data_IF_369535250340
#
_entry.id   IF_369535250340
#
_cell.length_a   1.000
_cell.length_b   1.000
_cell.length_c   1.000
_cell.angle_alpha   90.00
_cell.angle_beta   90.00
_cell.angle_gamma   90.00
#
_symmetry.space_group_name_H-M   'P 1'
#
loop_
_entity.id
_entity.type
_entity.pdbx_description
1 polymer ?
#
# COMPACT_ATOMS: atom_id res chain seq x y z
N UNK A 1 49.62 -23.01 -26.52
CA UNK A 1 47.86 -22.72 -26.53
C UNK A 1 48.26 -21.45 -26.65
N UNK A 2 47.53 -20.85 -27.98
CA UNK A 2 47.55 -19.83 -28.16
C UNK A 2 46.95 -18.39 -27.20
N UNK A 3 48.02 -17.27 -26.95
CA UNK A 3 47.26 -16.08 -26.47
C UNK A 3 46.14 -15.89 -26.03
N UNK A 4 45.52 -16.10 -27.65
CA UNK A 4 44.43 -16.11 -27.63
C UNK A 4 43.28 -16.86 -27.38
N UNK A 5 43.30 -18.27 -26.65
CA UNK A 5 42.58 -19.08 -26.45
C UNK A 5 42.66 -18.96 -24.96
N UNK A 6 43.66 -19.05 -24.23
CA UNK A 6 43.66 -18.20 -22.79
C UNK A 6 42.68 -17.05 -22.38
N UNK A 7 43.17 -16.12 -23.56
CA UNK A 7 41.94 -14.89 -23.12
C UNK A 7 40.20 -15.19 -23.81
N UNK A 8 40.39 -15.74 -24.71
CA UNK A 8 38.69 -15.93 -24.77
C UNK A 8 38.27 -16.99 -23.51
N UNK A 9 39.30 -17.91 -22.79
CA UNK A 9 38.63 -18.66 -21.91
C UNK A 9 38.03 -17.78 -20.05
N UNK A 10 39.06 -16.70 -20.17
CA UNK A 10 38.90 -15.98 -19.36
C UNK A 10 37.58 -14.84 -19.10
N UNK A 11 37.33 -14.43 -20.57
CA UNK A 11 36.12 -14.47 -21.44
C UNK A 11 35.08 -14.76 -20.86
N UNK A 12 34.89 -16.09 -21.70
CA UNK A 12 34.22 -17.43 -20.75
C UNK A 12 33.53 -17.50 -19.54
N UNK A 13 35.05 -17.53 -18.60
CA UNK A 13 34.63 -17.53 -17.33
C UNK A 13 33.55 -16.44 -16.77
N UNK A 14 34.40 -15.34 -16.89
CA UNK A 14 33.93 -14.06 -16.91
C UNK A 14 32.05 -13.86 -16.82
N UNK A 15 31.58 -14.42 -18.35
CA UNK A 15 29.87 -14.35 -18.58
C UNK A 15 29.46 -15.38 -18.13
N UNK A 16 30.02 -16.69 -17.78
CA UNK A 16 29.56 -17.87 -16.82
C UNK A 16 29.43 -17.16 -15.03
N UNK A 17 30.16 -16.16 -14.59
CA UNK A 17 30.45 -15.49 -13.67
C UNK A 17 28.95 -14.59 -13.45
N UNK A 18 29.13 -13.78 -14.70
CA UNK A 18 27.69 -13.00 -14.57
C UNK A 18 26.34 -13.35 -14.70
N UNK A 19 26.68 -14.41 -15.74
CA UNK A 19 25.04 -15.31 -15.85
C UNK A 19 24.65 -15.58 -14.50
N UNK A 20 25.68 -16.09 -14.15
CA UNK A 20 25.32 -17.28 -12.42
C UNK A 20 24.96 -15.86 -11.24
N UNK A 21 25.30 -14.98 -11.04
CA UNK A 21 25.33 -13.23 -10.43
C UNK A 21 23.72 -12.78 -11.06
N UNK A 22 23.26 -12.81 -11.67
CA UNK A 22 21.65 -12.42 -12.85
C UNK A 22 21.21 -13.27 -11.86
N UNK A 23 21.25 -14.52 -12.08
CA UNK A 23 20.37 -15.60 -11.52
C UNK A 23 20.10 -15.78 -9.92
N UNK A 24 21.33 -15.26 -9.32
CA UNK A 24 21.27 -15.18 -8.08
C UNK A 24 20.25 -14.24 -7.43
N UNK A 25 20.43 -13.27 -7.95
CA UNK A 25 19.83 -11.81 -7.72
C UNK A 25 18.05 -11.78 -8.11
N UNK A 26 18.07 -12.71 -9.37
CA UNK A 26 16.79 -13.02 -9.87
C UNK A 26 16.16 -14.18 -8.87
N UNK A 27 16.71 -14.88 -8.09
CA UNK A 27 16.21 -16.02 -6.66
C UNK A 27 15.89 -15.00 -5.52
N UNK A 28 16.55 -13.82 -5.24
CA UNK A 28 16.61 -13.09 -4.13
C UNK A 28 15.23 -11.69 -4.80
N UNK A 29 15.38 -11.57 -5.86
CA UNK A 29 13.62 -10.88 -6.22
C UNK A 29 12.48 -11.61 -6.14
N UNK A 30 12.98 -12.98 -6.14
CA UNK A 30 11.42 -13.77 -6.40
C UNK A 30 11.20 -14.63 -4.97
N UNK A 31 12.57 -14.34 -4.09
CA UNK A 31 12.22 -14.82 -2.80
C UNK A 31 11.77 -14.13 -1.78
N UNK A 32 12.07 -12.82 -2.18
CA UNK A 32 10.96 -11.23 -1.71
C UNK A 32 9.52 -10.95 -2.10
N UNK A 33 9.16 -11.25 -3.12
CA UNK A 33 8.15 -11.41 -3.77
C UNK A 33 6.94 -12.43 -3.12
N UNK A 34 7.84 -13.84 -2.90
CA UNK A 34 7.12 -14.83 -2.27
C UNK A 34 7.25 -14.52 -0.63
N UNK A 35 7.68 -13.84 0.13
CA UNK A 35 7.39 -13.32 1.50
C UNK A 35 6.68 -12.58 1.44
N UNK A 36 6.21 -11.55 0.80
CA UNK A 36 5.29 -10.11 0.30
C UNK A 36 3.73 -10.45 0.02
N UNK A 37 3.83 -12.23 -0.60
CA UNK A 37 2.37 -12.42 -0.93
C UNK A 37 1.77 -12.66 -0.20
N UNK A 38 1.64 -13.31 1.19
CA UNK A 38 0.41 -12.86 2.19
C UNK A 38 0.29 -12.32 2.42
N UNK A 39 0.31 -10.92 2.58
CA UNK A 39 0.33 -9.71 2.73
C UNK A 39 -0.18 -8.87 1.45
N UNK A 40 -0.09 -9.36 0.51
CA UNK A 40 -0.99 -9.13 -0.96
C UNK A 40 -2.49 -9.50 -0.54
N UNK A 41 -2.32 -10.74 0.15
CA UNK A 41 -3.62 -11.70 0.05
C UNK A 41 -4.33 -11.22 0.68
N UNK A 42 -3.90 -10.64 1.82
CA UNK A 42 -4.91 -10.26 3.13
C UNK A 42 -5.24 -8.84 2.43
N UNK A 43 -4.34 -7.82 1.83
CA UNK A 43 -5.16 -6.15 1.36
C UNK A 43 -5.96 -6.59 0.70
N UNK A 44 -5.91 -8.06 -0.84
CA UNK A 44 -7.15 -8.53 -1.48
C UNK A 44 -8.12 -9.17 -1.01
N UNK A 45 -8.32 -9.49 0.77
CA UNK A 45 -9.09 -10.42 0.74
C UNK A 45 -9.66 -9.38 1.85
N UNK A 46 -9.50 -8.22 2.49
CA UNK A 46 -9.81 -7.17 3.16
C UNK A 46 -10.57 -6.33 2.69
N UNK A 47 -10.06 -5.98 0.95
CA UNK A 47 -10.85 -5.25 0.32
C UNK A 47 -12.06 -5.62 -0.58
N UNK A 48 -12.53 -6.93 -0.01
CA UNK A 48 -13.85 -7.51 -0.36
C UNK A 48 -15.12 -7.33 0.65
N UNK A 49 -14.07 -6.87 1.79
CA UNK A 49 -15.40 -6.78 2.93
C UNK A 49 -15.96 -5.72 3.13
N UNK A 50 -16.97 -5.53 4.43
CA UNK A 50 -17.09 -4.49 5.19
C UNK A 50 -16.52 -3.75 5.81
N UNK A 51 -16.51 -2.19 5.72
CA UNK A 51 -15.79 -1.45 6.71
C UNK A 51 -15.74 -1.78 8.19
N UNK A 52 -17.17 -2.29 8.44
CA UNK A 52 -17.21 -3.05 9.82
C UNK A 52 -16.47 -4.04 10.20
N UNK A 53 -16.18 -5.15 9.51
CA UNK A 53 -16.39 -6.27 9.51
C UNK A 53 -14.54 -6.76 9.31
N UNK A 54 -14.08 -5.35 8.84
CA UNK A 54 -12.39 -5.26 8.26
C UNK A 54 -11.32 -5.99 9.56
N UNK A 55 -11.48 -5.68 10.81
CA UNK A 55 -10.90 -5.89 12.14
C UNK A 55 -11.40 -7.63 12.05
N UNK A 56 -12.80 -7.89 12.15
CA UNK A 56 -13.16 -9.77 12.07
C UNK A 56 -12.59 -10.78 11.30
N UNK A 57 -12.59 -10.31 10.39
CA UNK A 57 -11.74 -11.35 9.04
C UNK A 57 -10.21 -11.25 9.68
N UNK A 58 -9.30 -10.32 10.54
CA UNK A 58 -8.15 -10.34 10.77
C UNK A 58 -7.61 -11.04 11.92
N UNK A 59 -9.08 -11.50 12.91
CA UNK A 59 -9.27 -12.38 14.12
C UNK A 59 -9.52 -13.92 13.13
N UNK A 60 -10.77 -14.01 12.93
CA UNK A 60 -10.72 -15.02 11.99
C UNK A 60 -9.61 -15.93 11.63
N UNK A 61 -8.66 -15.13 10.77
CA UNK A 61 -7.02 -15.57 10.12
C UNK A 61 -5.98 -16.31 11.45
N UNK A 62 -6.11 -15.26 12.65
CA UNK A 62 -5.40 -15.58 13.72
C UNK A 62 -5.62 -17.26 14.32
N UNK A 63 -6.51 -17.68 14.42
CA UNK A 63 -7.21 -19.28 14.69
C UNK A 63 -6.84 -20.59 13.61
N UNK A 64 -6.46 -19.99 11.98
CA UNK A 64 -5.76 -20.98 10.69
C UNK A 64 -4.69 -20.28 10.44
N UNK A 65 -4.02 -19.35 10.56
CA UNK A 65 -2.16 -19.21 10.06
C UNK A 65 -2.27 -18.48 11.51
N UNK A 66 -1.34 -18.95 12.26
CA UNK A 66 -1.14 -18.08 13.41
C UNK A 66 0.29 -17.14 13.69
N UNK A 67 0.47 -16.54 12.56
CA UNK A 67 1.35 -15.40 12.37
C UNK A 67 0.88 -14.37 11.59
N UNK A 68 -0.24 -14.34 10.98
CA UNK A 68 -0.28 -13.06 10.16
C UNK A 68 -1.54 -12.23 10.18
N UNK A 69 -1.48 -11.57 11.52
CA UNK A 69 -2.42 -10.03 11.58
C UNK A 69 -2.24 -9.07 10.20
N UNK A 70 -3.05 -8.21 10.30
CA UNK A 70 -2.97 -6.86 9.27
C UNK A 70 -1.47 -6.76 9.66
N UNK A 71 -0.29 -6.53 8.87
CA UNK A 71 0.73 -6.43 8.96
C UNK A 71 1.37 -5.85 9.91
N UNK A 72 1.91 -6.08 11.15
CA UNK A 72 2.47 -5.46 11.47
C UNK A 72 3.97 -4.24 11.46
N UNK A 73 3.80 -3.56 11.71
CA UNK A 73 5.46 -2.51 10.92
C UNK A 73 6.46 -3.35 11.30
N UNK A 74 6.48 -4.30 12.23
CA UNK A 74 7.81 -4.64 12.40
C UNK A 74 8.06 -5.57 11.50
N UNK A 75 7.15 -6.37 11.19
CA UNK A 75 6.89 -7.67 9.96
C UNK A 75 7.90 -7.30 8.78
N UNK A 76 7.16 -5.96 8.15
CA UNK A 76 7.51 -5.28 6.92
C UNK A 76 9.19 -5.57 7.19
N UNK A 77 9.28 -4.51 8.20
CA UNK A 77 10.48 -3.78 8.55
C UNK A 77 11.52 -5.03 8.91
N UNK A 78 11.59 -6.16 9.20
CA UNK A 78 12.24 -7.61 9.62
C UNK A 78 12.24 -8.31 8.09
N UNK A 79 11.50 -8.49 6.96
CA UNK A 79 11.54 -8.86 5.49
C UNK A 79 12.38 -7.47 5.07
N UNK A 80 12.20 -6.74 5.11
CA UNK A 80 13.06 -5.51 4.25
C UNK A 80 14.27 -5.68 4.68
N UNK A 81 14.84 -5.55 6.07
CA UNK A 81 16.34 -5.28 6.79
C UNK A 81 17.08 -6.78 5.93
N UNK A 82 16.34 -7.87 6.53
CA UNK A 82 16.89 -9.47 5.67
C UNK A 82 17.26 -9.49 4.60
N UNK A 83 16.37 -8.98 3.43
CA UNK A 83 16.86 -9.04 1.70
C UNK A 83 17.81 -7.99 1.95
N UNK A 84 17.87 -6.54 2.42
CA UNK A 84 18.24 -5.70 2.00
C UNK A 84 19.84 -6.16 2.51
N UNK A 85 19.82 -6.82 3.52
CA UNK A 85 21.72 -7.28 4.15
C UNK A 85 21.79 -8.45 3.18
N UNK A 86 20.85 -9.61 2.81
CA UNK A 86 21.12 -10.79 1.85
C UNK A 86 22.05 -9.79 -0.15
N UNK A 87 21.28 -8.84 -0.44
CA UNK A 87 21.56 -8.11 -1.31
C UNK A 87 23.06 -7.40 -1.36
N UNK A 88 23.53 -6.80 0.11
CA UNK A 88 24.59 -6.34 0.05
C UNK A 88 25.48 -7.27 -0.05
N UNK A 89 25.37 -9.08 0.57
CA UNK A 89 26.59 -9.83 0.59
C UNK A 89 26.83 -10.37 -1.32
N UNK A 90 25.70 -9.99 -2.05
CA UNK A 90 26.11 -10.71 -3.16
C UNK A 90 26.59 -9.09 -3.82
N UNK A 91 27.96 -9.81 -4.76
CA UNK A 91 28.92 -8.88 -5.54
C UNK A 91 27.77 -9.19 -6.83
N UNK A 92 27.36 -7.65 -7.17
CA UNK A 92 26.81 -7.21 -8.21
C UNK A 92 27.00 -5.82 -8.57
N UNK A 93 26.73 -5.50 -10.09
CA UNK A 93 27.11 -4.23 -10.46
C UNK A 93 26.42 -3.26 -9.86
N UNK A 94 26.25 -1.84 -9.63
CA UNK A 94 25.93 -1.06 -8.87
C UNK A 94 24.45 -0.55 -9.20
N UNK A 95 24.03 -0.26 -10.78
CA UNK A 95 22.57 -0.33 -11.16
C UNK A 95 22.11 -1.30 -10.57
N UNK A 96 22.14 -2.34 -10.56
CA UNK A 96 21.69 -3.67 -10.26
C UNK A 96 21.13 -3.92 -9.02
N UNK A 97 21.93 -3.13 -8.05
CA UNK A 97 21.74 -3.58 -6.70
C UNK A 97 20.74 -2.30 -6.49
N UNK A 98 20.96 -0.59 -7.06
CA UNK A 98 20.24 0.46 -7.39
C UNK A 98 18.90 -0.32 -7.12
N UNK A 99 18.76 -0.97 -8.64
CA UNK A 99 17.03 -1.37 -9.29
C UNK A 99 16.67 -1.99 -7.90
N UNK A 100 17.18 -3.34 -7.60
CA UNK A 100 16.69 -4.24 -6.45
C UNK A 100 15.85 -3.30 -5.15
N UNK A 101 16.83 -2.69 -4.56
CA UNK A 101 16.95 -2.00 -3.58
C UNK A 101 15.95 -1.08 -3.84
N UNK A 102 15.32 -0.26 -5.08
CA UNK A 102 14.07 0.78 -5.22
C UNK A 102 13.07 0.04 -5.42
N UNK A 103 12.82 -1.44 -5.69
CA UNK A 103 12.08 -2.54 -6.09
C UNK A 103 11.41 -2.89 -4.54
N UNK A 104 12.90 -3.28 -3.67
CA UNK A 104 12.55 -3.48 -2.58
C UNK A 104 11.50 -2.34 -1.56
N UNK A 105 12.38 -1.39 -1.68
CA UNK A 105 11.72 -0.12 -0.41
C UNK A 105 10.13 0.11 -1.37
N UNK A 106 10.03 0.06 -2.53
CA UNK A 106 8.63 0.66 -3.19
C UNK A 106 7.45 -0.38 -2.96
N UNK A 107 7.98 -1.54 -2.74
CA UNK A 107 6.75 -3.03 -2.65
C UNK A 107 6.79 -2.94 -0.69
N UNK A 108 8.16 -2.59 0.09
CA UNK A 108 7.60 -2.84 0.84
C UNK A 108 7.21 -1.12 1.82
N UNK A 109 7.01 -0.50 0.85
CA UNK A 109 6.55 1.00 1.38
C UNK A 109 4.27 0.99 1.43
N UNK A 110 4.77 0.31 -0.06
CA UNK A 110 3.21 -0.09 -0.75
C UNK A 110 2.48 -0.72 0.20
N UNK A 111 2.83 -1.90 0.53
CA UNK A 111 2.56 -2.89 1.64
C UNK A 111 1.89 -2.22 2.99
N UNK A 112 3.08 -1.16 3.58
CA UNK A 112 3.10 -0.39 5.17
C UNK A 112 1.93 0.67 4.79
N UNK A 113 1.83 1.77 3.34
CA UNK A 113 0.83 2.17 2.89
C UNK A 113 -0.50 1.78 3.15
N UNK A 114 -1.08 0.84 2.80
CA UNK A 114 -2.56 0.10 2.09
C UNK A 114 -2.84 -0.67 3.86
N UNK A 115 -1.48 -1.17 4.65
CA UNK A 115 -2.20 -1.74 5.87
C UNK A 115 -2.28 -0.83 6.92
N UNK A 116 -1.53 0.40 6.96
CA UNK A 116 -2.33 1.36 7.69
C UNK A 116 -3.44 2.01 7.18
N UNK A 117 -3.79 2.15 5.87
CA UNK A 117 -5.20 2.46 5.64
C UNK A 117 -6.41 1.50 6.32
N UNK A 118 -5.95 0.48 5.55
CA UNK A 118 -7.13 -0.43 6.37
C UNK A 118 -7.24 -0.53 7.77
N UNK A 119 -5.99 -0.88 8.04
CA UNK A 119 -6.06 -0.81 10.17
C UNK A 119 -6.68 0.18 10.64
N UNK A 120 -6.60 1.69 9.99
CA UNK A 120 -7.49 2.87 10.38
C UNK A 120 -8.77 2.60 10.35
N UNK A 121 -9.26 2.56 9.22
CA UNK A 121 -10.80 2.64 8.48
C UNK A 121 -10.97 1.21 9.39
N UNK A 122 -10.54 0.55 9.67
CA UNK A 122 -11.16 -0.63 10.27
C UNK A 122 -11.39 -0.04 11.81
N UNK A 123 -10.62 -0.07 12.81
CA UNK A 123 -10.56 0.82 13.91
C UNK A 123 -11.50 1.89 14.17
N UNK A 124 -11.78 3.03 13.36
CA UNK A 124 -12.68 3.85 13.54
C UNK A 124 -14.31 3.32 13.28
N UNK A 125 -14.41 2.40 12.39
CA UNK A 125 -15.87 2.05 12.22
C UNK A 125 -15.95 1.05 13.12
N UNK A 126 -15.50 0.27 14.08
CA UNK A 126 -15.57 -0.74 15.05
C UNK A 126 -15.67 -0.21 16.00
N UNK A 127 -14.89 1.20 16.35
CA UNK A 127 -15.10 2.04 17.79
C UNK A 127 -15.61 3.07 17.48
N UNK A 128 -16.70 2.92 16.49
CA UNK A 128 -17.96 4.00 16.25
C UNK A 128 -19.07 3.65 17.10
N UNK A 129 -19.55 4.81 18.10
CA UNK A 129 -20.69 4.56 19.04
C UNK A 129 -21.83 5.76 18.39
N UNK A 130 -21.65 6.86 18.58
CA UNK A 130 -22.68 7.63 17.54
C UNK A 130 -22.23 8.76 17.34
N UNK A 131 -22.77 9.52 16.43
CA UNK A 131 -22.23 10.99 16.09
C UNK A 131 -21.78 10.99 14.57
N UNK A 132 -20.48 11.82 14.78
CA UNK A 132 -19.95 11.77 13.12
C UNK A 132 -18.79 10.85 13.55
N UNK A 133 -18.11 10.11 11.81
CA UNK A 133 -16.87 9.26 12.18
C UNK A 133 -16.32 10.20 11.46
N UNK A 134 -15.18 10.73 12.78
CA UNK A 134 -14.13 11.44 12.42
C UNK A 134 -12.32 11.19 12.62
N UNK A 135 -12.29 10.85 11.53
CA UNK A 135 -10.90 10.02 11.30
C UNK A 135 -9.66 10.87 10.49
N UNK A 136 -8.57 11.17 11.24
CA UNK A 136 -7.13 11.69 10.85
C UNK A 136 -6.87 11.64 9.54
N UNK A 137 -6.09 12.27 8.43
CA UNK A 137 -5.86 11.95 7.85
C UNK A 137 -4.55 11.65 7.96
N UNK A 138 -3.65 12.18 8.74
CA UNK A 138 -1.79 12.52 9.41
C UNK A 138 -1.96 11.89 10.97
N UNK A 139 -1.24 11.37 10.85
CA UNK A 139 -0.93 11.29 12.29
C UNK A 139 -0.61 12.61 13.14
N UNK A 140 -1.48 13.19 13.63
CA UNK A 140 -1.62 14.46 15.12
C UNK A 140 -1.49 13.84 15.62
N UNK A 141 -1.16 12.43 16.85
CA UNK A 141 -0.96 12.25 18.22
C UNK A 141 -0.12 10.79 17.96
N UNK A 142 0.40 10.33 19.38
CA UNK A 142 1.27 9.10 19.36
C UNK A 142 0.31 7.64 19.34
N UNK A 143 -0.74 7.47 19.89
CA UNK A 143 -1.83 7.00 19.99
C UNK A 143 -2.76 6.92 19.05
N UNK A 144 -3.27 7.97 18.36
CA UNK A 144 -3.85 7.42 17.34
C UNK A 144 -3.08 7.82 15.86
N UNK A 145 -3.34 6.60 14.99
CA UNK A 145 -1.99 6.77 13.45
C UNK A 145 -3.50 7.54 11.98
N UNK A 146 -2.92 8.38 11.27
CA UNK A 146 -3.67 8.67 10.58
C UNK A 146 -3.59 7.99 9.39
N UNK A 147 -5.00 8.11 8.60
CA UNK A 147 -4.81 6.94 7.52
C UNK A 147 -4.11 6.97 6.58
N UNK A 148 -2.98 8.19 6.62
CA UNK A 148 -1.42 8.27 5.24
C UNK A 148 -0.55 8.43 6.44
N UNK A 149 0.19 7.37 6.07
CA UNK A 149 1.99 7.14 6.00
C UNK A 149 2.93 8.29 5.63
N UNK A 150 3.26 9.00 6.62
CA UNK A 150 4.33 10.31 6.36
C UNK A 150 5.27 9.44 6.04
N UNK A 151 5.82 10.38 5.24
CA UNK A 151 7.80 10.02 4.61
C UNK A 151 8.68 9.70 5.87
N UNK A 152 7.83 10.85 7.40
CA UNK A 152 8.98 10.21 8.46
C UNK A 152 8.95 9.22 9.01
N UNK A 153 7.51 8.70 9.43
CA UNK A 153 7.45 7.27 9.65
C UNK A 153 7.35 6.50 8.91
N UNK A 154 7.79 6.36 7.61
CA UNK A 154 8.10 5.17 6.29
C UNK A 154 9.85 5.16 6.63
N UNK A 155 10.40 5.83 7.42
CA UNK A 155 11.84 5.98 7.21
C UNK A 155 12.10 5.35 8.55
N UNK A 156 11.09 5.54 9.65
CA UNK A 156 11.18 5.18 11.40
C UNK A 156 10.90 3.59 10.77
N UNK A 157 9.74 3.35 9.89
CA UNK A 157 9.08 1.93 9.96
C UNK A 157 10.35 0.86 9.46
N UNK A 158 10.92 1.64 7.86
CA UNK A 158 11.59 0.76 7.19
C UNK A 158 13.32 1.08 7.46
N UNK A 159 13.88 1.79 8.43
CA UNK A 159 14.71 2.31 8.48
C UNK A 159 15.54 2.78 7.37
N UNK A 160 15.18 3.98 6.73
CA UNK A 160 15.75 4.00 5.48
C UNK A 160 16.47 5.69 5.95
N UNK A 161 17.23 5.86 5.21
CA UNK A 161 18.52 6.83 6.34
C UNK A 161 17.43 8.73 4.92
N UNK A 162 17.50 8.14 4.06
CA UNK A 162 16.10 9.12 3.28
C UNK A 162 15.34 8.24 2.29
N UNK A 163 14.04 9.00 2.20
CA UNK A 163 12.99 8.96 1.54
C UNK A 163 13.15 9.40 0.18
N UNK A 164 13.09 8.40 -1.09
CA UNK A 164 12.61 9.02 -2.31
C UNK A 164 11.42 9.49 -1.86
N UNK A 165 11.27 11.28 -2.06
CA UNK A 165 9.65 11.03 -2.57
C UNK A 165 8.95 11.14 -3.88
N UNK A 166 9.79 10.83 -4.93
CA UNK A 166 9.33 10.64 -6.15
C UNK A 166 8.47 9.06 -5.92
N UNK A 167 9.31 8.07 -4.86
CA UNK A 167 8.72 6.38 -4.53
C UNK A 167 7.52 6.72 -3.91
N UNK A 168 7.80 7.50 -3.00
CA UNK A 168 6.43 7.81 -1.96
C UNK A 168 5.21 8.23 -2.58
N UNK A 169 5.29 9.27 -3.53
CA UNK A 169 4.32 10.22 -4.61
C UNK A 169 3.23 9.01 -5.37
N UNK A 170 3.80 7.91 -6.20
CA UNK A 170 4.34 7.16 -6.96
C UNK A 170 3.24 5.66 -5.90
N UNK A 171 3.57 5.53 -4.77
CA UNK A 171 2.78 4.38 -3.88
C UNK A 171 1.38 5.25 -3.64
N UNK A 172 1.71 6.50 -3.28
CA UNK A 172 0.46 7.15 -2.36
C UNK A 172 -0.41 7.19 -3.37
N UNK A 173 0.13 7.05 -5.20
CA UNK A 173 -1.19 7.17 -6.45
C UNK A 173 -1.23 5.59 -6.36
N UNK A 174 -0.96 4.31 -5.95
CA UNK A 174 -1.33 3.25 -5.91
C UNK A 174 -2.22 2.82 -5.00
N UNK A 175 -2.42 3.85 -3.56
CA UNK A 175 -2.88 3.42 -2.69
C UNK A 175 -4.42 4.15 -2.98
N UNK A 176 -4.44 5.26 -3.77
CA UNK A 176 -6.21 5.66 -4.27
C UNK A 176 -6.29 4.95 -5.20
N UNK A 177 -5.60 3.99 -5.95
CA UNK A 177 -6.45 3.20 -6.88
C UNK A 177 -6.93 1.85 -6.09
N UNK A 178 -6.42 1.29 -4.54
CA UNK A 178 -6.94 0.52 -3.74
C UNK A 178 -8.57 0.77 -3.03
N UNK A 179 -8.04 2.06 -2.53
CA UNK A 179 -9.33 2.99 -2.24
C UNK A 179 -10.37 3.05 -3.07
N UNK A 180 -10.01 3.40 -4.34
CA UNK A 180 -11.37 3.24 -5.39
C UNK A 180 -12.37 1.69 -5.67
N UNK A 181 -10.99 1.08 -5.88
CA UNK A 181 -11.92 -0.44 -5.87
C UNK A 181 -12.49 -0.78 -4.80
N UNK A 182 -11.48 -0.38 -3.40
CA UNK A 182 -12.47 -0.84 -2.62
C UNK A 182 -13.81 -0.11 -1.97
N UNK A 183 -13.97 0.87 -2.50
CA UNK A 183 -15.35 1.84 -1.97
C UNK A 183 -16.11 1.06 -3.08
N UNK A 184 -16.03 0.63 -4.17
CA UNK A 184 -16.52 0.13 -5.08
C UNK A 184 -16.97 -1.64 -4.71
N UNK A 185 -16.13 -2.34 -4.10
CA UNK A 185 -16.59 -3.38 -3.72
C UNK A 185 -17.47 -3.02 -2.40
N UNK A 186 -16.80 -2.50 -1.53
CA UNK A 186 -17.34 -2.05 0.12
C UNK A 186 -19.04 -1.85 0.13
N UNK A 187 -19.38 -0.87 -1.41
CA UNK A 187 -20.86 -0.61 -1.25
C UNK A 187 -21.94 -1.69 -2.08
N UNK A 188 -20.91 -2.63 -3.23
CA UNK A 188 -21.66 -3.79 -3.26
C UNK A 188 -22.31 -4.64 -2.33
N UNK A 189 -21.30 -4.49 -1.27
CA UNK A 189 -21.52 -5.79 -0.13
C UNK A 189 -22.72 -5.13 0.75
N UNK A 190 -22.38 -3.58 1.08
CA UNK A 190 -23.57 -3.51 1.90
C UNK A 190 -24.86 -3.58 1.21
N UNK A 191 -24.83 -3.09 -0.09
CA UNK A 191 -26.41 -3.49 -0.82
C UNK A 191 -26.90 -4.65 -0.78
N UNK A 192 -25.72 -6.05 -0.86
CA UNK A 192 -25.88 -7.32 -0.88
C UNK A 192 -26.26 -7.50 0.52
N UNK A 193 -26.27 -7.29 1.80
CA UNK A 193 -26.06 -7.92 3.37
C UNK A 193 -27.86 -7.32 3.80
N UNK A 194 -28.13 -8.32 4.42
CA UNK A 194 -29.48 -7.78 4.16
C UNK A 194 -29.93 -7.14 5.74
N UNK A 195 -29.52 -6.51 6.81
CA UNK A 195 -29.28 -6.01 7.58
C UNK A 195 -29.63 -4.34 7.34
N UNK A 196 -30.61 -3.46 7.50
CA UNK A 196 -30.50 -2.37 6.66
C UNK A 196 -29.93 -1.23 8.40
N UNK A 197 -30.20 -2.01 9.12
CA UNK A 197 -29.96 -1.19 10.23
C UNK A 197 -28.29 -0.96 10.57
N UNK A 198 -27.33 -2.05 10.05
CA UNK A 198 -25.94 -1.58 10.44
C UNK A 198 -25.04 -1.44 8.93
N UNK A 199 -25.90 -1.41 7.80
CA UNK A 199 -25.55 -0.99 6.70
C UNK A 199 -24.99 0.30 6.29
N UNK A 200 -25.84 1.27 7.20
CA UNK A 200 -25.79 2.75 6.86
C UNK A 200 -24.93 3.04 7.50
N UNK A 201 -23.78 3.03 8.49
CA UNK A 201 -22.49 3.19 8.84
C UNK A 201 -21.73 2.79 7.63
N UNK A 202 -21.70 1.79 7.49
CA UNK A 202 -20.70 1.23 6.12
C UNK A 202 -20.53 2.11 4.80
N UNK A 203 -21.48 2.29 4.41
CA UNK A 203 -21.85 3.66 3.80
C UNK A 203 -21.26 5.05 3.46
N UNK A 204 -20.47 4.87 4.37
CA UNK A 204 -19.90 6.46 4.86
C UNK A 204 -18.87 6.12 4.44
N UNK A 205 -18.04 4.72 4.43
CA UNK A 205 -16.94 4.59 3.58
C UNK A 205 -16.78 5.61 2.38
N UNK A 206 -17.99 5.70 1.45
CA UNK A 206 -17.57 6.19 0.28
C UNK A 206 -17.52 8.05 0.56
N UNK A 207 -18.01 8.42 1.74
CA UNK A 207 -17.62 9.69 2.19
C UNK A 207 -16.36 10.02 2.75
N UNK A 208 -15.74 9.27 3.69
CA UNK A 208 -14.42 9.48 3.67
C UNK A 208 -13.56 9.07 2.80
N UNK A 209 -13.73 8.06 1.68
CA UNK A 209 -12.71 8.00 0.78
C UNK A 209 -12.85 9.15 -0.49
N UNK A 210 -13.76 9.58 -0.48
CA UNK A 210 -14.15 10.45 -1.78
C UNK A 210 -13.49 11.75 -0.87
N UNK A 211 -13.28 12.35 0.13
CA UNK A 211 -12.30 13.39 1.36
C UNK A 211 -11.06 12.71 1.32
N UNK A 212 -10.67 11.95 1.21
CA UNK A 212 -9.09 11.52 1.16
C UNK A 212 -8.94 12.15 -0.08
N UNK A 213 -9.49 11.23 -1.16
CA UNK A 213 -8.52 11.31 -2.75
C UNK A 213 -8.49 12.64 -2.91
N UNK A 214 -9.92 13.47 -2.53
CA UNK A 214 -10.03 15.22 -2.88
C UNK A 214 -8.62 15.85 -2.08
N UNK A 215 -8.26 15.51 -1.03
CA UNK A 215 -7.63 16.43 -0.19
C UNK A 215 -5.97 15.68 -1.16
N UNK A 216 -5.95 14.58 -1.04
CA UNK A 216 -4.75 14.40 -2.01
C UNK A 216 -4.41 14.79 -3.17
N UNK A 217 -5.57 15.11 -4.17
CA UNK A 217 -5.75 15.73 -5.42
C UNK A 217 -5.43 16.98 -5.32
N UNK A 218 -5.64 17.94 -4.05
CA UNK A 218 -5.64 19.39 -3.79
C UNK A 218 -3.83 19.10 -3.40
N UNK A 219 -3.13 18.29 -2.46
CA UNK A 219 -2.55 18.09 -2.52
C UNK A 219 -1.29 17.87 -3.44
N UNK A 220 -1.76 17.23 -4.59
CA UNK A 220 -0.83 17.20 -5.54
C UNK A 220 -1.33 18.12 -6.99
N UNK A 221 -1.92 18.48 -6.72
CA UNK A 221 -1.63 20.07 -7.23
C UNK A 221 -0.58 21.02 -6.53
N UNK A 222 -0.71 20.94 -5.57
CA UNK A 222 0.73 22.06 -5.12
C UNK A 222 1.91 21.67 -5.16
N UNK A 223 2.10 20.36 -5.63
CA UNK A 223 3.56 20.20 -6.31
C UNK A 223 3.43 20.04 -7.28
N UNK A 224 4.54 21.25 -8.26
CA UNK A 224 5.18 21.74 -9.37
C UNK A 224 6.21 20.17 -9.70
N UNK A 225 4.79 18.98 -10.18
CA UNK A 225 5.15 18.03 -10.53
C UNK A 225 6.13 17.98 -12.19
N UNK A 226 8.06 18.24 -11.88
CA UNK A 226 8.30 18.63 -13.20
C UNK A 226 8.59 16.65 -13.64
N UNK A 227 8.31 16.21 -12.77
CA UNK A 227 8.31 14.11 -13.30
C UNK A 227 6.87 13.75 -14.53
N UNK A 228 7.29 13.17 -15.85
CA UNK A 228 6.78 12.82 -16.76
C UNK A 228 5.53 11.63 -15.75
N UNK A 229 6.35 10.71 -15.34
CA UNK A 229 5.97 9.53 -15.08
C UNK A 229 4.76 9.77 -14.12
N UNK A 230 4.77 10.34 -12.82
CA UNK A 230 3.97 11.27 -12.01
C UNK A 230 2.58 12.18 -12.66
N UNK A 231 3.04 12.76 -13.75
CA UNK A 231 2.21 13.27 -14.06
C UNK A 231 0.97 12.26 -14.25
N UNK A 232 1.15 11.26 -15.64
CA UNK A 232 0.75 10.03 -16.29
C UNK A 232 -0.21 9.97 -15.33
N UNK A 233 0.65 9.04 -13.89
CA UNK A 233 -0.41 8.52 -13.08
C UNK A 233 -1.09 9.94 -12.44
N UNK A 234 -0.85 10.58 -12.22
CA UNK A 234 -1.38 11.85 -11.39
C UNK A 234 -3.18 12.07 -12.46
N UNK A 235 -2.82 11.97 -13.49
CA UNK A 235 -3.85 11.91 -14.20
C UNK A 235 -4.93 10.94 -14.22
N UNK A 236 -4.44 9.79 -13.40
CA UNK A 236 -5.71 8.40 -13.12
C UNK A 236 -6.32 8.93 -11.58
N UNK A 237 -6.16 9.97 -10.83
CA UNK A 237 -6.56 10.97 -9.60
C UNK A 237 -7.44 11.52 -9.92
N UNK A 238 -7.49 12.18 -10.96
CA UNK A 238 -8.87 12.87 -11.90
C UNK A 238 -10.10 12.04 -11.72
N UNK A 239 -9.86 11.00 -12.77
CA UNK A 239 -10.76 9.99 -12.59
C UNK A 239 -11.67 9.56 -11.66
N UNK A 240 -10.60 8.95 -10.95
CA UNK A 240 -10.39 8.56 -9.42
C UNK A 240 -11.64 9.06 -8.38
N UNK A 241 -10.76 10.55 -8.04
CA UNK A 241 -11.77 12.06 -8.01
C UNK A 241 -13.11 11.58 -8.07
N UNK A 242 -13.06 11.93 -9.94
CA UNK A 242 -14.82 11.94 -10.22
C UNK A 242 -15.57 10.99 -10.12
N UNK A 243 -15.37 9.79 -9.67
CA UNK A 243 -15.65 8.17 -9.69
C UNK A 243 -16.40 7.84 -8.55
N UNK A 244 -15.50 8.40 -7.11
CA UNK A 244 -15.73 8.79 -5.84
C UNK A 244 -17.14 9.49 -5.37
N UNK A 245 -17.11 10.92 -6.10
CA UNK A 245 -17.69 11.97 -5.96
C UNK A 245 -19.21 11.40 -6.56
N UNK A 246 -19.05 11.15 -7.75
CA UNK A 246 -20.66 10.40 -8.11
C UNK A 246 -21.45 9.50 -7.24
N UNK A 247 -20.30 8.64 -6.58
CA UNK A 247 -20.90 7.70 -5.67
C UNK A 247 -21.21 7.79 -4.37
N UNK A 248 -20.73 8.75 -3.97
CA UNK A 248 -21.21 9.71 -2.87
C UNK A 248 -22.19 10.30 -3.33
N UNK A 249 -22.70 10.80 -3.95
CA UNK A 249 -23.72 11.27 -4.52
C UNK A 249 -25.07 10.79 -4.53
N UNK A 250 -24.79 9.60 -5.83
CA UNK A 250 -25.86 8.27 -5.95
C UNK A 250 -26.37 7.95 -4.49
N UNK A 251 -25.50 7.88 -3.49
CA UNK A 251 -25.65 7.61 -2.09
C UNK A 251 -26.23 8.30 -1.63
N UNK A 252 -26.42 9.39 -1.46
CA UNK A 252 -26.79 10.80 -0.95
C UNK A 252 -28.53 10.79 -1.60
N UNK A 253 -28.65 10.62 -2.98
CA UNK A 253 -29.88 11.15 -3.53
C UNK A 253 -30.79 9.22 -2.81
N UNK A 254 -30.23 8.72 -2.57
CA UNK A 254 -31.03 7.29 -2.14
C UNK A 254 -31.21 7.64 -0.36
N UNK A 255 -30.51 8.69 0.38
CA UNK A 255 -30.96 8.78 1.73
C UNK A 255 -29.80 7.61 2.20
N UNK A 256 -29.02 6.61 1.82
CA UNK A 256 -28.38 6.31 2.19
C UNK A 256 -27.18 5.85 3.41
N UNK A 257 -26.47 7.13 3.09
CA UNK A 257 -25.79 7.62 4.22
C UNK A 257 -26.54 8.51 5.44
N UNK A 258 -26.69 8.06 6.49
CA UNK A 258 -26.90 8.51 7.91
C UNK A 258 -26.19 9.36 8.48
N UNK A 259 -25.01 9.07 8.32
CA UNK A 259 -24.03 9.03 9.14
C UNK A 259 -22.53 10.56 8.65
N UNK A 260 -22.36 11.27 9.60
CA UNK A 260 -21.73 12.59 9.08
C UNK A 260 -20.36 11.60 9.30
N UNK A 261 -19.75 11.54 8.09
CA UNK A 261 -18.07 11.33 7.73
C UNK A 261 -17.13 11.89 7.77
N UNK A 262 -15.70 12.41 8.33
CA UNK A 262 -15.11 13.46 8.08
C UNK A 262 -13.81 13.15 8.37
N UNK A 263 -12.69 13.63 7.18
CA UNK A 263 -11.15 13.63 6.86
C UNK A 263 -10.73 14.89 7.27
N UNK A 264 -9.84 14.80 8.82
CA UNK A 264 -9.51 15.97 9.10
C UNK A 264 -7.78 16.20 8.66
#
# INVERSE_FOLDING_TARGET
MSGIESFLDEIKCQIEQDSSQREHLRELEHQFDLKLTPYRKIVNDISSVRPSEILDRTVDTTARIADVALPDTDSISKIFTHFRSMLAEIQCKEAQRERLTSKFIEESMYICIVCRYFQTIGRSFESYESGSLDIPLLTTCLVDKGLIVTPKEISETIFLDKVDYQTYLLVLLRLVDVIQDYTTSAIIQCSMGANESDSSIDYTIAVINSQIVSKLQSGFQLLDLKNDILRKRYDGLKYASQRLNKIVYDLTLRNLISIKGSVY
#
